data_IF_088757374736
#
_entry.id   IF_088757374736
#
_cell.length_a   1.000
_cell.length_b   1.000
_cell.length_c   1.000
_cell.angle_alpha   90.00
_cell.angle_beta   90.00
_cell.angle_gamma   90.00
#
_symmetry.space_group_name_H-M   'P 1'
#
loop_
_entity.id
_entity.type
_entity.pdbx_description
1 polymer ?
#
# COMPACT_ATOMS: atom_id res chain seq x y z
N UNK A 1 -2.96 9.54 -18.34
CA UNK A 1 -2.88 8.10 -18.81
C UNK A 1 -3.85 7.85 -19.87
N UNK A 2 -4.18 8.71 -20.71
CA UNK A 2 -4.70 8.42 -21.91
C UNK A 2 -4.24 7.43 -22.81
N UNK A 3 -4.06 5.98 -23.17
CA UNK A 3 -3.63 5.52 -24.06
C UNK A 3 -2.64 4.09 -23.86
N UNK A 4 -2.14 3.96 -22.33
CA UNK A 4 -1.57 2.61 -21.94
C UNK A 4 -2.11 2.30 -20.29
N UNK A 5 -3.58 1.87 -20.36
CA UNK A 5 -4.16 1.36 -19.33
C UNK A 5 -3.56 0.15 -19.07
N UNK A 6 -3.41 -1.04 -20.00
CA UNK A 6 -3.10 -2.32 -20.67
C UNK A 6 -1.94 -2.60 -19.35
N UNK A 7 -0.52 -1.39 -20.04
CA UNK A 7 0.80 -1.47 -18.75
C UNK A 7 0.22 -1.15 -17.44
N UNK A 8 -0.85 -0.85 -17.33
CA UNK A 8 -1.05 -0.13 -15.65
C UNK A 8 -1.67 -0.98 -15.13
N UNK A 9 -2.84 -1.77 -15.45
CA UNK A 9 -3.58 -2.42 -15.25
C UNK A 9 -3.10 -4.35 -14.62
N UNK A 10 -2.14 -4.20 -15.84
CA UNK A 10 -1.98 -5.80 -15.86
C UNK A 10 -0.78 -6.01 -14.26
N UNK A 11 -0.10 -5.19 -13.99
CA UNK A 11 0.59 -5.59 -13.04
C UNK A 11 0.06 -5.34 -11.33
N UNK A 12 -0.93 -4.22 -11.44
CA UNK A 12 -1.90 -4.38 -10.24
C UNK A 12 -2.38 -5.57 -10.38
N UNK A 13 -3.14 -6.09 -11.36
CA UNK A 13 -4.10 -7.47 -11.04
C UNK A 13 -3.33 -8.17 -10.77
N UNK A 14 -2.12 -8.50 -11.17
CA UNK A 14 -1.58 -9.90 -10.94
C UNK A 14 -0.79 -9.55 -9.39
N UNK A 15 -0.49 -8.63 -9.14
CA UNK A 15 -0.17 -8.59 -7.77
C UNK A 15 -0.98 -8.52 -6.83
N UNK A 16 -2.48 -8.50 -7.29
CA UNK A 16 -3.38 -8.54 -6.35
C UNK A 16 -4.05 -9.84 -5.91
N UNK A 17 -3.84 -10.75 -7.62
CA UNK A 17 -3.92 -12.27 -7.31
C UNK A 17 -3.36 -12.74 -6.65
N UNK A 18 -1.64 -12.37 -6.73
CA UNK A 18 -0.63 -13.25 -6.21
C UNK A 18 -0.78 -13.24 -4.72
N UNK A 19 -1.02 -11.42 -4.27
CA UNK A 19 -1.35 -11.43 -2.76
C UNK A 19 -2.70 -11.65 -2.37
N UNK A 20 -3.82 -12.15 -2.70
CA UNK A 20 -5.04 -12.70 -2.43
C UNK A 20 -4.84 -14.04 -2.35
N UNK A 21 -4.00 -14.85 -3.00
CA UNK A 21 -3.99 -16.52 -2.84
C UNK A 21 -2.73 -16.40 -1.49
N UNK A 22 -2.16 -15.73 -1.59
CA UNK A 22 -1.41 -15.92 -0.12
C UNK A 22 -1.83 -15.44 1.10
N UNK A 23 -3.31 -14.83 1.14
CA UNK A 23 -3.70 -14.73 2.12
C UNK A 23 -5.40 -15.08 2.21
N UNK A 24 -5.11 -16.17 1.30
CA UNK A 24 -6.74 -17.49 1.34
C UNK A 24 -6.60 -17.91 2.90
N UNK A 25 -7.64 -17.64 3.39
CA UNK A 25 -7.57 -18.48 4.53
C UNK A 25 -7.99 -20.15 4.73
N UNK A 26 -8.42 -20.95 3.42
CA UNK A 26 -8.46 -22.16 3.25
C UNK A 26 -7.13 -22.44 3.07
N UNK A 27 -5.82 -21.71 2.05
CA UNK A 27 -4.88 -22.42 2.12
C UNK A 27 -4.11 -22.51 3.66
N UNK A 28 -4.32 -21.03 4.18
CA UNK A 28 -4.03 -21.20 5.54
C UNK A 28 -3.89 -22.18 6.02
N UNK A 29 -5.09 -22.78 6.71
CA UNK A 29 -6.12 -23.32 7.33
C UNK A 29 -5.39 -25.01 7.16
N UNK A 30 -5.37 -25.46 5.61
CA UNK A 30 -5.29 -26.41 5.00
C UNK A 30 -3.68 -26.74 5.39
N UNK A 31 -2.46 -25.65 5.51
CA UNK A 31 -1.23 -25.82 6.51
C UNK A 31 -1.66 -26.03 7.55
N UNK A 32 -1.83 -25.70 8.39
CA UNK A 32 -1.99 -25.44 9.52
C UNK A 32 -2.42 -26.98 9.97
N UNK A 33 -3.59 -27.61 9.55
CA UNK A 33 -3.88 -29.12 10.11
C UNK A 33 -3.37 -29.96 9.28
N UNK A 34 -2.61 -30.06 8.19
CA UNK A 34 -1.62 -31.15 7.16
C UNK A 34 -0.34 -30.85 7.75
N UNK A 35 0.06 -29.63 7.95
CA UNK A 35 1.30 -29.55 8.56
C UNK A 35 2.20 -29.16 9.97
N UNK A 36 1.02 -28.99 10.74
CA UNK A 36 1.55 -28.06 12.07
C UNK A 36 1.22 -26.97 12.24
N UNK A 37 1.44 -26.53 13.44
CA UNK A 37 1.59 -25.26 13.60
C UNK A 37 2.87 -24.69 13.64
N UNK A 38 3.95 -24.97 12.97
CA UNK A 38 5.05 -24.16 12.82
C UNK A 38 5.13 -24.11 11.34
N UNK A 39 5.09 -24.91 10.48
CA UNK A 39 4.17 -25.12 9.06
C UNK A 39 3.38 -23.69 8.46
N UNK A 40 2.58 -23.80 9.42
CA UNK A 40 1.68 -22.72 9.07
C UNK A 40 2.27 -21.27 9.54
N UNK A 41 3.31 -21.35 10.93
CA UNK A 41 3.79 -19.80 11.26
C UNK A 41 4.89 -19.59 10.17
N UNK A 42 5.45 -19.94 9.73
CA UNK A 42 6.46 -20.02 8.57
C UNK A 42 5.70 -19.21 7.40
N UNK A 43 4.64 -20.21 7.02
CA UNK A 43 4.33 -19.80 5.66
C UNK A 43 3.11 -18.33 6.08
N UNK A 44 3.13 -18.00 7.41
CA UNK A 44 2.38 -16.48 7.38
C UNK A 44 3.24 -15.49 7.74
N UNK A 45 4.61 -15.68 7.77
CA UNK A 45 5.67 -14.74 7.89
C UNK A 45 6.24 -15.05 6.70
N UNK A 46 6.48 -16.04 5.51
CA UNK A 46 6.64 -15.72 3.93
C UNK A 46 6.29 -15.26 3.52
N UNK A 47 4.05 -14.98 4.01
CA UNK A 47 3.13 -14.22 3.20
C UNK A 47 3.14 -12.72 3.80
N UNK A 48 3.79 -12.42 4.60
CA UNK A 48 3.89 -11.13 5.16
C UNK A 48 5.03 -10.77 4.47
N UNK A 49 6.09 -11.33 4.61
CA UNK A 49 7.44 -10.81 3.58
C UNK A 49 7.08 -10.90 2.03
N UNK A 50 6.20 -11.55 1.14
CA UNK A 50 5.53 -10.88 0.32
C UNK A 50 4.60 -10.24 0.09
N UNK A 51 3.91 -10.30 0.64
CA UNK A 51 3.24 -8.37 0.58
C UNK A 51 3.58 -7.15 0.67
N UNK A 52 4.55 -7.24 2.03
CA UNK A 52 5.40 -6.13 2.35
C UNK A 52 5.99 -5.99 0.54
N UNK A 53 6.88 -6.65 0.11
CA UNK A 53 7.40 -6.37 -0.80
C UNK A 53 6.72 -5.88 -2.21
N UNK A 54 4.73 -6.51 -2.11
CA UNK A 54 4.23 -6.50 -3.27
C UNK A 54 4.02 -4.83 -2.77
N UNK A 55 2.98 -4.34 -1.71
CA UNK A 55 3.05 -3.17 -1.18
C UNK A 55 4.07 -2.04 -1.42
N UNK A 56 5.51 -2.42 -1.32
CA UNK A 56 6.76 -1.31 -1.48
C UNK A 56 6.57 -0.92 -3.38
N UNK A 57 6.42 -2.14 -3.83
CA UNK A 57 6.73 -2.42 -5.25
C UNK A 57 5.40 -1.44 -6.02
N UNK A 58 4.47 -1.95 -5.72
CA UNK A 58 3.21 -0.93 -6.08
C UNK A 58 3.14 0.37 -6.02
N UNK A 59 3.72 1.16 -4.57
CA UNK A 59 3.97 2.11 -4.20
C UNK A 59 5.32 3.24 -5.25
N UNK A 60 6.00 2.54 -5.41
CA UNK A 60 7.33 3.24 -6.28
C UNK A 60 6.85 3.39 -7.64
N UNK A 61 5.96 1.87 -8.23
CA UNK A 61 5.76 1.91 -9.48
C UNK A 61 4.31 3.14 -10.27
N UNK A 62 3.37 3.36 -8.54
CA UNK A 62 2.37 4.38 -8.64
C UNK A 62 3.15 5.86 -8.75
N UNK A 63 4.47 6.37 -8.00
CA UNK A 63 5.44 7.27 -8.43
C UNK A 63 5.99 7.29 -9.67
N UNK A 64 6.08 6.26 -10.13
CA UNK A 64 7.21 6.26 -11.43
C UNK A 64 6.13 7.00 -12.39
N UNK A 65 4.68 6.61 -12.15
CA UNK A 65 3.15 6.74 -13.42
C UNK A 65 3.18 8.40 -12.99
N UNK A 66 3.38 8.90 -11.74
CA UNK A 66 3.45 10.26 -11.84
C UNK A 66 4.28 11.41 -12.22
N UNK A 67 5.61 10.54 -12.40
CA UNK A 67 6.86 11.41 -12.50
C UNK A 67 6.86 11.26 -14.39
N UNK A 68 5.82 10.71 -14.42
CA UNK A 68 5.60 10.19 -16.50
C UNK A 68 6.55 9.05 -17.10
N UNK A 69 7.04 8.49 -16.02
CA UNK A 69 8.18 7.79 -16.28
C UNK A 69 7.31 6.33 -16.24
N UNK A 70 6.69 5.60 -16.89
CA UNK A 70 6.12 4.08 -16.64
C UNK A 70 6.84 2.83 -17.29
N UNK A 71 7.61 2.98 -15.47
CA UNK A 71 8.93 2.09 -15.31
C UNK A 71 8.41 0.88 -15.06
N UNK A 72 8.24 -0.31 -15.12
CA UNK A 72 7.86 -1.46 -14.72
C UNK A 72 9.10 -2.04 -14.12
N UNK A 73 10.06 -1.56 -13.82
CA UNK A 73 11.19 -2.01 -13.10
C UNK A 73 11.41 -1.73 -11.78
N UNK A 74 10.49 -0.91 -11.76
CA UNK A 74 10.16 -0.17 -10.44
C UNK A 74 9.45 -0.93 -9.33
N UNK A 75 9.00 -1.64 -10.03
CA UNK A 75 8.29 -3.04 -9.28
C UNK A 75 9.26 -3.64 -8.58
N UNK A 76 10.19 -4.22 -8.71
CA UNK A 76 11.34 -4.65 -8.00
C UNK A 76 12.20 -3.98 -7.24
N UNK A 77 11.92 -2.80 -6.93
CA UNK A 77 12.57 -1.74 -5.58
C UNK A 77 11.97 -2.27 -4.53
N UNK A 78 10.73 -3.08 -4.29
CA UNK A 78 10.49 -3.69 -3.02
C UNK A 78 11.44 -4.58 -2.74
N UNK A 79 11.90 -5.23 -3.56
CA UNK A 79 12.82 -6.09 -3.20
C UNK A 79 14.11 -5.46 -2.14
N UNK A 80 14.59 -4.64 -2.67
CA UNK A 80 16.01 -3.77 -2.01
C UNK A 80 15.75 -3.01 -0.71
N UNK A 81 14.19 -2.96 -0.59
CA UNK A 81 14.27 -2.55 1.23
C UNK A 81 12.99 -3.73 1.81
N UNK A 82 13.10 -4.62 1.50
CA UNK A 82 12.53 -5.98 2.13
C UNK A 82 12.81 -5.74 3.56
N UNK A 83 13.94 -5.94 4.43
CA UNK A 83 14.38 -5.39 5.76
C UNK A 83 13.43 -3.98 6.65
N UNK A 84 13.67 -3.12 5.73
CA UNK A 84 12.69 -2.12 6.10
C UNK A 84 11.25 -2.17 6.31
N UNK A 85 10.98 -2.21 5.15
CA UNK A 85 9.03 -2.59 4.64
C UNK A 85 8.48 -3.16 5.33
N UNK A 86 9.33 -4.73 6.21
CA UNK A 86 8.44 -5.57 7.37
C UNK A 86 8.59 -5.11 8.27
N UNK A 87 9.86 -4.52 9.05
CA UNK A 87 9.64 -3.97 9.96
C UNK A 87 8.63 -2.66 9.86
N UNK A 88 8.67 -2.17 8.94
CA UNK A 88 7.52 -1.11 8.50
C UNK A 88 5.99 -1.30 8.88
N UNK A 89 5.73 -2.94 8.45
CA UNK A 89 4.61 -3.29 8.29
C UNK A 89 4.12 -4.47 10.19
N UNK A 90 5.52 -4.74 10.44
CA UNK A 90 5.48 -5.19 11.76
C UNK A 90 4.67 -3.93 12.88
N UNK A 91 5.38 -3.16 12.36
CA UNK A 91 4.99 -1.48 13.60
C UNK A 91 3.86 -1.30 12.80
N UNK A 92 3.26 -1.11 11.65
CA UNK A 92 1.91 -0.30 11.75
C UNK A 92 0.86 -1.49 11.94
N UNK A 93 0.93 -2.48 11.99
CA UNK A 93 -0.02 -3.85 12.27
C UNK A 93 -0.10 -3.62 13.95
N UNK A 94 0.98 -3.43 14.90
CA UNK A 94 1.14 -3.49 15.80
C UNK A 94 0.33 -1.59 16.65
N UNK A 95 1.12 -0.81 15.80
CA UNK A 95 0.10 0.68 16.11
C UNK A 95 -1.24 0.34 15.87
N UNK A 96 -1.91 0.12 14.71
CA UNK A 96 -3.03 -0.11 14.09
C UNK A 96 -4.33 -0.76 15.27
N UNK A 97 -3.54 -2.20 15.67
CA UNK A 97 -4.04 -2.82 16.57
C UNK A 97 -4.72 -2.33 17.78
N UNK A 98 -3.08 -1.70 18.77
CA UNK A 98 -3.16 -0.98 19.82
C UNK A 98 -4.53 0.62 19.37
N UNK A 99 -4.55 1.37 18.65
CA UNK A 99 -5.64 2.17 18.30
C UNK A 99 -6.94 1.44 18.31
N UNK A 100 -6.82 0.64 17.63
CA UNK A 100 -8.48 -0.02 17.54
C UNK A 100 -8.74 -0.51 18.87
N UNK A 101 -7.62 -1.32 19.77
CA UNK A 101 -8.33 -1.69 20.73
C UNK A 101 -8.35 -0.84 21.88
N UNK A 102 -7.80 0.40 22.12
CA UNK A 102 -7.96 1.48 22.87
C UNK A 102 -9.56 2.13 22.21
N UNK A 103 -9.74 2.08 21.17
CA UNK A 103 -11.26 3.04 20.24
C UNK A 103 -10.66 3.10 19.05
N UNK A 104 -12.33 2.79 18.26
CA UNK A 104 -12.10 2.40 16.68
C UNK A 104 -11.98 4.11 15.62
N UNK A 105 -11.84 5.41 16.52
CA UNK A 105 -11.58 6.05 16.24
C UNK A 105 -10.39 6.92 16.29
N UNK A 106 -9.39 6.57 17.24
CA UNK A 106 -7.72 6.75 17.66
C UNK A 106 -7.20 5.45 16.50
N UNK A 107 -7.63 4.46 16.35
CA UNK A 107 -7.13 3.30 15.05
C UNK A 107 -6.83 4.19 13.55
N UNK A 108 -8.27 4.80 12.80
CA UNK A 108 -8.32 5.46 12.16
C UNK A 108 -7.23 6.24 12.17
N UNK A 109 -7.01 7.00 13.14
CA UNK A 109 -6.42 8.44 12.83
C UNK A 109 -4.96 7.79 13.14
N UNK A 110 -4.65 6.93 13.35
CA UNK A 110 -3.55 6.33 13.32
C UNK A 110 -2.59 5.53 12.10
N UNK A 111 -3.93 4.99 10.86
CA UNK A 111 -4.05 4.29 10.04
C UNK A 111 -3.52 5.48 9.33
N UNK A 112 -4.66 6.41 9.27
CA UNK A 112 -4.37 7.86 8.15
C UNK A 112 -3.03 8.71 8.57
N UNK A 113 -2.24 8.43 9.46
CA UNK A 113 -0.98 9.15 9.97
C UNK A 113 0.02 8.04 8.88
N UNK A 114 -0.12 7.05 9.30
CA UNK A 114 1.35 6.19 8.70
C UNK A 114 1.01 5.66 7.61
N UNK A 115 -0.06 6.33 6.73
CA UNK A 115 -0.25 5.71 5.43
C UNK A 115 0.90 6.43 4.31
N UNK A 116 1.42 7.01 4.62
CA UNK A 116 2.61 7.43 3.38
C UNK A 116 3.54 6.91 3.88
N UNK A 117 4.49 6.63 4.89
CA UNK A 117 5.12 5.89 5.03
C UNK A 117 6.25 4.70 3.51
N UNK A 118 5.06 3.96 2.98
CA UNK A 118 5.69 3.39 1.94
C UNK A 118 6.39 4.15 0.86
N UNK A 119 5.28 5.07 0.62
CA UNK A 119 6.05 6.39 -0.59
C UNK A 119 7.21 7.15 -0.04
N UNK A 120 7.32 7.29 1.54
CA UNK A 120 8.35 7.87 1.86
C UNK A 120 9.67 7.16 1.57
N UNK A 121 9.84 5.79 1.59
CA UNK A 121 10.48 4.59 1.97
C UNK A 121 10.89 4.21 0.42
N UNK A 122 10.07 4.43 -0.13
CA UNK A 122 10.27 4.28 -1.92
C UNK A 122 10.77 5.75 -2.54
N UNK A 123 10.90 7.13 -1.96
CA UNK A 123 11.67 7.88 -2.18
C UNK A 123 13.27 8.29 -1.58
N UNK A 124 12.89 7.46 -0.14
CA UNK A 124 14.54 7.83 0.47
C UNK A 124 15.02 6.38 1.18
N UNK A 125 15.36 5.29 0.25
CA UNK A 125 15.46 4.15 0.77
C UNK A 125 16.89 4.17 2.17
N UNK A 126 17.37 5.01 2.07
CA UNK A 126 18.29 5.09 3.48
C UNK A 126 17.77 5.87 4.74
N UNK A 127 16.57 6.36 4.49
CA UNK A 127 16.22 6.63 5.97
C UNK A 127 15.44 5.43 6.85
N UNK A 128 15.87 5.85 7.96
CA UNK A 128 15.61 4.90 9.02
C UNK A 128 13.61 4.83 9.16
N UNK A 129 13.51 3.93 9.57
CA UNK A 129 12.32 3.15 9.39
C UNK A 129 11.26 4.30 10.79
N UNK A 130 12.14 4.20 12.13
CA UNK A 130 11.25 5.35 12.57
C UNK A 130 11.16 6.82 12.37
N UNK A 131 12.57 6.96 11.56
CA UNK A 131 12.18 8.20 10.87
C UNK A 131 11.13 8.41 10.21
N UNK A 132 10.98 7.67 9.06
CA UNK A 132 10.29 7.42 8.49
C UNK A 132 8.28 7.62 9.04
N UNK A 133 8.64 6.86 10.09
CA UNK A 133 7.08 7.15 10.74
C UNK A 133 6.52 8.35 10.99
N UNK A 134 8.23 8.68 11.89
CA UNK A 134 7.81 10.77 12.75
C UNK A 134 7.32 11.66 10.93
N UNK A 135 8.30 11.44 10.13
CA UNK A 135 8.08 12.26 8.84
C UNK A 135 6.67 12.16 7.92
N UNK A 136 6.27 11.05 8.01
CA UNK A 136 4.72 10.67 7.76
C UNK A 136 3.67 10.78 8.84
N UNK A 137 3.99 10.92 10.01
CA UNK A 137 3.12 11.80 10.82
C UNK A 137 3.37 13.40 10.39
N UNK A 138 4.33 13.98 10.45
CA UNK A 138 4.61 15.38 10.08
C UNK A 138 3.56 16.06 9.04
N UNK A 139 4.11 15.35 7.81
CA UNK A 139 2.99 15.27 6.35
C UNK A 139 1.88 15.01 6.64
N UNK A 140 1.30 14.52 7.43
CA UNK A 140 -0.24 14.12 7.50
C UNK A 140 -0.86 15.14 8.52
N UNK A 141 0.28 15.95 9.07
CA UNK A 141 -0.51 17.34 10.10
C UNK A 141 -1.28 18.06 8.87
N UNK A 142 -2.47 18.21 9.58
CA UNK A 142 -3.38 19.51 8.32
C UNK A 142 -3.98 18.52 7.11
N UNK A 143 -3.46 17.51 6.96
CA UNK A 143 -4.00 16.78 6.23
C UNK A 143 -4.85 15.15 6.04
N UNK A 144 -4.95 15.15 6.85
CA UNK A 144 -5.67 13.74 7.32
C UNK A 144 -7.20 13.80 6.99
N UNK A 145 -7.88 14.77 7.51
CA UNK A 145 -9.17 14.88 6.61
C UNK A 145 -9.04 14.91 5.21
N UNK A 146 -8.53 15.05 4.00
CA UNK A 146 -8.22 15.47 3.10
C UNK A 146 -8.04 13.43 2.73
N UNK A 147 -7.18 13.02 3.47
CA UNK A 147 -7.17 11.57 3.10
C UNK A 147 -7.95 10.88 3.41
N UNK A 148 -8.99 10.91 4.29
CA UNK A 148 -9.93 10.32 5.40
C UNK A 148 -11.00 10.48 3.93
N UNK A 149 -10.96 11.72 3.16
CA UNK A 149 -12.03 11.52 1.85
C UNK A 149 -11.38 11.15 1.09
N UNK A 150 -10.53 10.77 0.87
CA UNK A 150 -9.99 10.31 -0.35
C UNK A 150 -10.58 8.52 -0.24
N UNK A 151 -10.05 7.93 0.69
CA UNK A 151 -10.52 7.05 1.59
C UNK A 151 -12.15 6.67 1.26
N UNK A 152 -12.94 7.15 1.80
CA UNK A 152 -14.29 7.42 1.45
C UNK A 152 -14.75 7.25 0.14
N UNK A 153 -14.39 7.94 -0.61
CA UNK A 153 -14.73 7.91 -2.11
C UNK A 153 -14.21 6.57 -2.42
N UNK A 154 -13.23 6.41 -2.40
CA UNK A 154 -12.64 4.49 -3.25
C UNK A 154 -13.69 3.63 -1.99
N UNK A 155 -13.82 3.78 -0.55
CA UNK A 155 -14.69 2.89 0.05
C UNK A 155 -16.29 2.54 -0.77
N UNK A 156 -16.71 3.91 -1.05
CA UNK A 156 -18.30 4.11 -1.72
C UNK A 156 -17.93 3.32 -3.20
N UNK A 157 -16.98 3.80 -3.83
CA UNK A 157 -16.66 2.92 -5.31
C UNK A 157 -16.40 1.56 -5.50
N UNK A 158 -16.26 0.81 -3.98
CA UNK A 158 -15.95 -0.41 -4.03
C UNK A 158 -17.13 -1.27 -3.77
N UNK A 159 -17.94 -0.32 -2.79
CA UNK A 159 -20.11 -1.10 -2.68
C UNK A 159 -20.30 -0.83 -3.75
N UNK A 160 -19.83 0.16 -4.68
CA UNK A 160 -20.97 0.44 -5.87
C UNK A 160 -20.16 -1.14 -6.71
N UNK A 161 -18.87 -1.60 -6.66
CA UNK A 161 -18.10 -2.13 -7.52
C UNK A 161 -19.04 -3.83 -6.98
N UNK A 162 -19.44 -3.85 -5.80
CA UNK A 162 -20.52 -5.06 -5.79
C UNK A 162 -21.60 -5.44 -6.76
N UNK A 163 -22.61 -4.62 -7.27
CA UNK A 163 -23.39 -4.47 -8.04
C UNK A 163 -22.79 -5.21 -9.86
N UNK A 164 -21.75 -4.70 -9.96
CA UNK A 164 -20.70 -5.27 -11.17
C UNK A 164 -20.10 -6.11 -10.99
N UNK A 165 -20.44 -7.38 -10.08
CA UNK A 165 -19.44 -8.53 -9.86
C UNK A 165 -18.47 -8.29 -9.68
N UNK A 166 -18.07 -7.34 -9.09
CA UNK A 166 -16.50 -6.47 -8.78
C UNK A 166 -16.05 -6.23 -10.21
N UNK A 167 -15.99 -6.73 -11.57
CA UNK A 167 -15.57 -5.97 -12.45
C UNK A 167 -15.15 -4.97 -12.74
N UNK A 168 -16.02 -3.59 -12.11
CA UNK A 168 -15.20 -2.31 -12.34
C UNK A 168 -14.22 -1.93 -11.22
N UNK A 169 -13.91 -3.12 -10.03
CA UNK A 169 -12.98 -3.45 -9.25
C UNK A 169 -12.10 -3.24 -9.99
N UNK A 170 -11.48 -4.16 -10.76
CA UNK A 170 -10.19 -4.05 -11.45
C UNK A 170 -9.77 -2.68 -11.89
N UNK A 171 -10.58 -1.67 -12.57
CA UNK A 171 -9.99 -0.55 -12.68
C UNK A 171 -10.44 0.37 -12.08
N UNK A 172 -10.38 0.56 -10.99
CA UNK A 172 -10.51 1.04 -9.18
C UNK A 172 -9.71 1.07 -8.67
N UNK A 173 -8.68 -0.09 -8.76
CA UNK A 173 -7.38 -0.81 -8.25
C UNK A 173 -6.39 0.59 -8.58
N UNK A 174 -5.71 0.43 -10.01
CA UNK A 174 -4.81 1.59 -10.88
C UNK A 174 -5.30 2.85 -9.99
N UNK A 175 -6.26 2.93 -10.30
CA UNK A 175 -6.73 4.17 -10.02
C UNK A 175 -6.25 5.10 -9.06
N UNK A 176 -7.01 4.04 -7.59
CA UNK A 176 -6.68 4.37 -6.38
C UNK A 176 -5.23 4.36 -5.74
N UNK A 177 -4.48 3.58 -6.19
CA UNK A 177 -3.29 4.24 -5.90
C UNK A 177 -2.34 5.03 -6.63
N UNK A 178 -2.62 5.24 -7.76
CA UNK A 178 -2.00 6.71 -8.58
C UNK A 178 -3.07 8.13 -7.61
N UNK A 179 -3.40 7.76 -7.19
CA UNK A 179 -4.50 8.69 -6.73
C UNK A 179 -3.73 8.89 -5.39
N UNK A 180 -3.24 7.99 -4.28
CA UNK A 180 -2.49 7.66 -3.19
C UNK A 180 -1.16 8.34 -4.02
N UNK A 181 -0.70 7.91 -4.42
CA UNK A 181 0.75 8.76 -4.85
C UNK A 181 0.82 10.44 -5.47
N UNK A 182 -0.24 10.72 -5.90
CA UNK A 182 -0.52 11.93 -5.94
C UNK A 182 -0.68 12.62 -5.15
N UNK A 183 -1.57 12.21 -3.57
CA UNK A 183 -1.97 12.85 -2.44
C UNK A 183 -0.09 12.82 -1.90
N UNK A 184 0.48 12.04 -1.70
CA UNK A 184 1.84 12.08 -1.28
C UNK A 184 2.52 13.11 -2.16
N UNK A 185 2.44 13.17 -3.70
CA UNK A 185 3.47 14.01 -4.44
C UNK A 185 3.20 15.51 -3.73
N UNK A 186 1.82 15.51 -3.48
CA UNK A 186 1.13 16.98 -3.05
C UNK A 186 1.77 17.11 -1.30
N UNK A 187 1.72 16.54 -1.19
CA UNK A 187 1.41 16.62 0.51
C UNK A 187 3.25 16.73 0.96
N UNK A 188 4.16 15.91 0.21
CA UNK A 188 5.62 16.40 0.15
C UNK A 188 5.91 17.00 -0.22
N UNK A 189 5.12 18.53 -1.20
CA UNK A 189 5.95 19.14 -1.71
C UNK A 189 6.28 19.12 -3.33
N UNK A 190 6.27 18.23 -3.73
CA UNK A 190 7.26 17.51 -5.26
C UNK A 190 6.52 17.43 -6.00
N UNK A 191 4.76 18.03 -5.75
CA UNK A 191 4.12 18.68 -7.04
C UNK A 191 4.35 19.81 -7.67
N UNK A 192 4.74 20.34 -6.83
CA UNK A 192 4.92 21.95 -7.48
C UNK A 192 6.19 21.89 -8.41
N UNK A 193 7.17 20.99 -8.46
CA UNK A 193 8.82 21.09 -8.69
C UNK A 193 8.51 20.39 -10.11
N UNK A 194 7.43 19.70 -10.32
CA UNK A 194 7.24 18.27 -11.92
C UNK A 194 6.54 19.48 -12.62
N UNK A 195 5.76 20.07 -12.29
CA UNK A 195 4.99 21.51 -12.93
C UNK A 195 5.60 22.55 -14.05
N UNK A 196 6.61 22.34 -13.24
CA UNK A 196 7.22 23.85 -13.20
C UNK A 196 8.81 23.59 -13.88
N UNK A 197 9.49 22.20 -14.42
CA UNK A 197 9.95 21.61 -15.32
C UNK A 197 9.76 21.47 -15.89
#
# INVERSE_FOLDING_TARGET
>A
MKGNYNKVIVPFFLLAIISGVLQNEDVIGNIYSSYGVFSGAVYSVLALVVNSVIAVGLASFSLSIIEGKMDTSKLKFGLNIIPKALIFYVLYIIVVVLGVLCLIVPGIIFAIMFSQVYYILCKDSEIGVIDAFKKSASMMNGHKWQYFKLNLRYALYFILSIFTLFIWALWLFPQMYTSYALFHAKVSGSYKKEISA
#
